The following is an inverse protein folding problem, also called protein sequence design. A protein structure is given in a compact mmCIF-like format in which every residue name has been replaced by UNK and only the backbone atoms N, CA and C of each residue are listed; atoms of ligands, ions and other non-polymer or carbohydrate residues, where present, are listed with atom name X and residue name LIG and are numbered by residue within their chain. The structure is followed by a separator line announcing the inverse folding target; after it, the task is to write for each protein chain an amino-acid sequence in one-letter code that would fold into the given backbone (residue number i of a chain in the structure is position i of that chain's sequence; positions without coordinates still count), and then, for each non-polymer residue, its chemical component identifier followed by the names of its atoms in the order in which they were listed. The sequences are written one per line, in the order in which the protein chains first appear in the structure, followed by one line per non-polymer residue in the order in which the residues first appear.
data_IF_752490504921
#
_entry.id   IF_752490504921
#
_cell.length_a   1.000
_cell.length_b   1.000
_cell.length_c   1.000
_cell.angle_alpha   90.00
_cell.angle_beta   90.00
_cell.angle_gamma   90.00
#
_symmetry.space_group_name_H-M   'P 1'
#
loop_
_entity.id
_entity.type
_entity.pdbx_description
1 polymer ?
#
# COMPACT_ATOMS: atom_id res chain seq x y z
N UNK A 1 4.98 11.71 -21.68
CA UNK A 1 5.14 10.29 -21.57
C UNK A 1 3.64 10.16 -20.49
N UNK A 2 3.23 8.99 -20.59
CA UNK A 2 2.01 9.24 -20.32
C UNK A 2 2.32 7.74 -18.73
N UNK A 3 2.04 8.27 -17.43
CA UNK A 3 2.25 6.63 -16.36
C UNK A 3 1.13 6.14 -16.68
N UNK A 4 1.36 4.60 -16.50
CA UNK A 4 0.33 3.96 -16.79
C UNK A 4 0.33 3.17 -15.10
N UNK A 5 -1.28 2.82 -15.06
CA UNK A 5 -1.22 2.82 -12.99
C UNK A 5 -2.43 1.35 -13.44
N UNK A 6 -1.88 0.07 -13.19
CA UNK A 6 -2.99 -0.72 -13.29
C UNK A 6 -3.75 -1.48 -11.74
N UNK A 7 -4.51 -2.10 -12.00
CA UNK A 7 -6.02 -1.98 -11.01
C UNK A 7 -5.42 -3.61 -10.56
N UNK A 8 -4.93 -3.75 -9.58
CA UNK A 8 -4.99 -5.31 -8.38
C UNK A 8 -5.48 -4.83 -7.03
N UNK A 9 -6.96 -4.88 -6.74
CA UNK A 9 -7.67 -4.20 -5.99
C UNK A 9 -7.42 -5.90 -4.60
N UNK A 10 -6.93 -5.19 -3.83
CA UNK A 10 -6.99 -5.77 -2.32
C UNK A 10 -8.53 -5.41 -1.65
N UNK A 11 -8.10 -6.84 -1.26
CA UNK A 11 -9.99 -6.28 0.26
C UNK A 11 -9.59 -6.06 1.30
N UNK A 12 -8.40 -5.57 1.69
CA UNK A 12 -8.25 -5.42 3.22
C UNK A 12 -7.52 -3.77 3.09
N UNK A 13 -8.43 -3.00 2.98
CA UNK A 13 -8.62 -2.18 3.84
C UNK A 13 -9.94 -1.60 4.29
N UNK A 14 -9.85 0.10 4.97
CA UNK A 14 -10.78 0.75 5.96
C UNK A 14 -11.32 1.82 5.52
N UNK A 15 -12.43 2.31 5.77
CA UNK A 15 -12.66 3.81 5.76
C UNK A 15 -11.49 4.56 6.64
N UNK A 16 -10.86 5.76 5.98
CA UNK A 16 -9.97 6.86 6.32
C UNK A 16 -10.56 7.98 7.66
N UNK A 17 -12.26 7.70 7.40
CA UNK A 17 -13.19 8.59 8.49
C UNK A 17 -12.56 9.87 8.19
N UNK A 18 -12.05 10.44 6.88
CA UNK A 18 -11.78 11.68 6.40
C UNK A 18 -10.66 12.69 7.03
N UNK A 19 -10.04 11.97 7.71
CA UNK A 19 -8.14 11.86 8.16
C UNK A 19 -7.85 12.82 6.95
N UNK A 20 -6.76 13.69 6.93
CA UNK A 20 -6.12 14.11 5.36
C UNK A 20 -5.19 13.37 5.82
N UNK A 21 -4.75 12.85 3.86
CA UNK A 21 -3.27 12.07 4.30
C UNK A 21 -2.15 13.27 3.80
N UNK A 22 -1.17 13.14 4.78
CA UNK A 22 -0.22 14.54 4.37
C UNK A 22 1.30 13.62 4.82
N UNK A 23 1.58 11.90 4.38
CA UNK A 23 2.57 11.14 4.68
C UNK A 23 2.40 10.14 3.46
N UNK A 24 3.85 9.80 2.99
CA UNK A 24 3.69 8.47 1.96
C UNK A 24 5.32 7.89 3.54
N UNK A 25 4.54 6.25 2.74
CA UNK A 25 5.81 5.72 3.62
C UNK A 25 5.90 4.33 2.40
N UNK A 26 7.40 4.42 2.03
CA UNK A 26 8.17 3.81 0.86
C UNK A 26 8.48 2.63 1.90
N UNK A 27 8.66 1.26 1.45
CA UNK A 27 8.91 -0.14 2.15
C UNK A 27 9.59 -0.79 0.46
N UNK A 28 9.75 -1.90 1.01
CA UNK A 28 10.34 -3.07 0.23
C UNK A 28 9.11 -4.01 0.28
N UNK A 29 8.82 -4.65 -0.65
CA UNK A 29 7.97 -5.92 -0.86
C UNK A 29 9.21 -7.13 0.64
N UNK A 30 8.73 -8.09 0.66
CA UNK A 30 10.03 -9.66 1.24
C UNK A 30 9.52 -10.26 -0.09
N UNK A 31 9.38 -9.93 -0.98
CA UNK A 31 9.22 -10.95 -2.23
C UNK A 31 9.78 -10.07 -4.01
N UNK A 32 10.29 -11.23 -4.60
CA UNK A 32 11.14 -11.33 -6.25
C UNK A 32 10.32 -10.80 -6.73
N UNK A 33 9.20 -10.87 -6.53
CA UNK A 33 8.26 -10.36 -8.25
C UNK A 33 6.77 -9.38 -7.46
N UNK A 34 6.14 -8.36 -8.48
CA UNK A 34 4.85 -8.23 -7.97
C UNK A 34 3.69 -8.83 -7.93
N UNK A 35 3.85 -9.96 -8.90
CA UNK A 35 2.97 -10.84 -8.41
C UNK A 35 2.61 -11.88 -7.42
N UNK A 36 3.24 -11.88 -6.68
CA UNK A 36 3.62 -12.98 -5.21
C UNK A 36 3.24 -11.91 -4.20
N UNK A 37 3.77 -10.31 -4.42
CA UNK A 37 3.26 -9.25 -3.01
C UNK A 37 1.41 -9.03 -3.81
N UNK A 38 1.07 -8.74 -4.67
CA UNK A 38 -0.39 -8.65 -5.12
C UNK A 38 -0.93 -9.66 -4.68
N UNK A 39 -0.80 -11.14 -4.65
CA UNK A 39 -1.88 -12.13 -4.30
C UNK A 39 -1.69 -12.16 -3.17
N UNK A 40 -0.48 -11.99 -2.47
CA UNK A 40 -0.59 -11.86 -0.59
C UNK A 40 -1.16 -10.77 -0.57
N UNK A 41 -1.40 -9.37 -0.91
CA UNK A 41 -2.39 -8.33 -0.58
C UNK A 41 -4.23 -8.56 -0.93
N UNK A 42 -4.37 -9.47 -2.51
CA UNK A 42 -5.54 -9.86 -2.45
C UNK A 42 -6.52 -10.94 -1.54
N UNK A 43 -5.26 -11.69 -0.67
CA UNK A 43 -6.05 -12.80 0.13
C UNK A 43 -6.57 -11.80 1.21
N UNK A 44 -7.72 -11.87 1.61
CA UNK A 44 -8.46 -11.48 2.89
C UNK A 44 -7.63 -11.69 3.95
N UNK A 45 -7.37 -13.29 4.09
CA UNK A 45 -6.43 -13.75 5.49
C UNK A 45 -4.85 -12.81 5.74
N UNK A 46 -4.28 -12.10 4.57
CA UNK A 46 -3.39 -11.20 5.20
C UNK A 46 -3.52 -10.59 6.13
N UNK A 47 -4.56 -9.76 5.68
CA UNK A 47 -4.98 -8.48 6.86
C UNK A 47 -3.86 -7.65 6.94
N UNK A 48 -3.45 -7.87 5.40
CA UNK A 48 -2.52 -6.51 4.88
C UNK A 48 -2.29 -5.77 3.62
N UNK A 49 -2.25 -4.30 3.44
CA UNK A 49 -1.80 -3.96 2.13
C UNK A 49 -1.53 -2.72 1.99
N UNK A 50 -0.82 -2.24 1.03
CA UNK A 50 -0.11 -0.72 0.90
C UNK A 50 -1.49 -0.46 -0.87
N UNK A 51 -1.16 0.79 -0.76
CA UNK A 51 -1.53 1.74 -1.70
C UNK A 51 -1.55 1.46 -3.39
N UNK A 52 0.00 1.18 -3.52
CA UNK A 52 0.41 0.58 -5.10
C UNK A 52 1.88 -0.35 -4.23
N UNK A 53 2.11 -1.33 -5.50
CA UNK A 53 3.23 -1.83 -5.62
C UNK A 53 3.84 -0.93 -6.78
N UNK A 54 5.36 -0.80 -6.51
CA UNK A 54 6.12 -0.42 -8.09
C UNK A 54 6.94 -1.64 -8.18
N UNK A 55 6.72 -2.44 -9.52
CA UNK A 55 8.04 -3.39 -10.73
C UNK A 55 9.31 -3.28 -10.34
N UNK A 56 10.16 -3.68 -10.60
CA UNK A 56 11.32 -3.74 -10.88
C UNK A 56 11.29 -3.13 -12.53
N UNK A 57 10.16 -3.29 -13.69
CA UNK A 57 10.61 -2.59 -14.67
C UNK A 57 9.81 -1.33 -14.79
N UNK A 58 8.99 -1.01 -13.65
CA UNK A 58 8.53 0.68 -13.26
C UNK A 58 6.79 0.19 -13.60
N UNK A 59 6.31 -0.54 -13.97
CA UNK A 59 4.89 -1.10 -13.52
C UNK A 59 4.08 -0.66 -12.54
N UNK A 60 3.49 0.35 -12.38
CA UNK A 60 2.97 0.61 -11.14
C UNK A 60 1.41 -0.26 -10.95
N UNK A 61 1.36 -0.83 -9.65
CA UNK A 61 0.23 -1.41 -9.41
C UNK A 61 -1.03 -0.85 -8.35
N UNK A 62 -1.80 -0.44 -8.86
CA UNK A 62 -2.85 0.07 -7.68
C UNK A 62 -3.86 -0.94 -6.67
N UNK A 63 -3.18 -1.04 -5.42
CA UNK A 63 -4.00 -2.09 -4.65
C UNK A 63 -4.90 -1.74 -4.17
N UNK A 64 -5.37 -0.01 -3.41
CA UNK A 64 -5.86 0.13 -2.60
C UNK A 64 -6.61 2.09 -3.11
N UNK A 65 -7.52 2.28 -3.52
CA UNK A 65 -7.68 3.59 -3.63
C UNK A 65 -7.54 4.98 -2.46
N UNK A 66 -6.96 5.78 -2.82
CA UNK A 66 -5.79 7.02 -2.24
C UNK A 66 -7.10 7.02 -0.72
N UNK A 67 -8.27 7.25 -1.30
CA UNK A 67 -8.87 7.77 -0.01
C UNK A 67 -9.56 6.74 0.98
N UNK A 68 -8.98 5.60 0.89
CA UNK A 68 -9.26 4.39 1.76
C UNK A 68 -7.81 4.61 2.59
N UNK A 69 -8.18 3.84 3.93
CA UNK A 69 -6.80 3.48 4.76
C UNK A 69 -6.26 2.13 4.23
N UNK A 70 -5.14 2.06 3.85
CA UNK A 70 -4.81 0.82 3.39
C UNK A 70 -4.04 0.23 4.86
N UNK A 71 -3.74 -0.82 4.78
CA UNK A 71 -3.40 -1.45 6.22
C UNK A 71 -1.70 -2.15 6.04
N UNK A 72 -0.72 -1.45 5.82
CA UNK A 72 0.58 -1.19 5.62
C UNK A 72 1.60 -0.98 6.68
N UNK A 73 1.36 -0.06 7.62
CA UNK A 73 2.20 0.63 8.52
C UNK A 73 2.54 0.06 10.00
N UNK A 74 1.58 -1.45 10.10
CA UNK A 74 1.86 -2.15 11.15
C UNK A 74 1.21 -1.10 12.97
N UNK A 75 1.99 -1.53 13.89
CA UNK A 75 1.93 -0.41 15.10
C UNK A 75 2.96 0.57 14.75
N UNK A 76 2.52 1.63 14.64
CA UNK A 76 3.36 2.73 14.18
C UNK A 76 2.96 4.26 14.55
N UNK A 77 4.27 5.02 15.07
CA UNK A 77 4.34 6.50 15.57
C UNK A 77 4.65 7.14 14.28
N UNK A 78 4.82 8.68 14.31
CA UNK A 78 4.83 9.70 13.42
C UNK A 78 5.06 11.06 13.88
N UNK A 79 5.96 11.64 14.42
CA UNK A 79 5.50 12.73 15.21
C UNK A 79 4.45 12.99 16.31
N UNK A 80 4.52 12.21 17.18
CA UNK A 80 3.68 12.16 18.06
C UNK A 80 2.26 11.29 17.39
N UNK A 81 1.92 11.16 16.57
CA UNK A 81 0.77 10.47 15.96
C UNK A 81 0.59 9.07 16.30
N UNK A 82 -0.17 8.32 16.49
CA UNK A 82 -0.05 6.70 16.33
C UNK A 82 -0.77 6.41 14.72
N UNK A 83 -0.92 5.21 14.81
CA UNK A 83 -1.45 5.01 13.70
C UNK A 83 -1.05 5.45 12.27
N UNK A 84 0.25 5.22 11.81
CA UNK A 84 0.16 6.01 10.51
C UNK A 84 -0.53 5.63 9.51
N UNK A 85 -1.55 4.40 9.38
CA UNK A 85 -2.14 4.36 8.16
C UNK A 85 -3.47 5.29 8.14
N UNK A 86 -3.89 5.73 8.67
CA UNK A 86 -4.60 7.03 9.14
C UNK A 86 -4.24 7.95 8.13
N UNK A 87 -2.99 8.56 8.02
CA UNK A 87 -2.81 9.72 7.51
C UNK A 87 -1.27 9.12 6.86
N UNK A 88 -1.11 8.09 6.20
CA UNK A 88 0.07 8.10 4.58
C UNK A 88 -0.94 7.09 3.56
N UNK A 89 0.25 7.56 2.71
CA UNK A 89 0.35 6.27 1.24
C UNK A 89 1.42 5.24 1.72
N UNK A 90 1.08 4.17 1.79
CA UNK A 90 2.40 3.22 1.82
C UNK A 90 2.48 3.07 0.33
N UNK A 91 3.58 2.76 0.21
CA UNK A 91 4.19 2.08 -1.46
C UNK A 91 4.95 0.90 -1.35
N UNK A 92 5.13 0.00 -2.20
CA UNK A 92 5.75 -0.92 -1.81
C UNK A 92 6.52 -0.67 -3.42
N UNK A 93 8.35 -1.18 -2.91
CA UNK A 93 9.16 -1.75 -4.04
C UNK A 93 9.26 -3.35 -4.19
N UNK A 94 9.30 -3.64 -5.35
CA UNK A 94 9.38 -5.08 -5.79
C UNK A 94 10.97 -5.27 -5.12
N UNK A 95 11.15 -6.22 -4.40
CA UNK A 95 12.63 -6.49 -3.57
C UNK A 95 12.57 -7.35 -2.72
N UNK A 96 13.98 -7.68 -1.87
CA UNK A 96 14.71 -8.29 -1.29
C UNK A 96 15.65 -7.81 -0.79
#
# INVERSE_FOLDING_TARGET
MAIVVIDAWSPNYNSRSGAAIDCIVIHDTESDTAAAALSWFESPESQVSAHYVIDRDGAIYRCVAEMFRAWHAGSSELEGRTDVNDFSLGIELVGF
#
